data_IF_775533918118
#
_entry.id   IF_775533918118
#
_cell.length_a   1.000
_cell.length_b   1.000
_cell.length_c   1.000
_cell.angle_alpha   90.00
_cell.angle_beta   90.00
_cell.angle_gamma   90.00
#
_symmetry.space_group_name_H-M   'P 1'
#
loop_
_entity.id
_entity.type
_entity.pdbx_description
1 polymer ?
#
# COMPACT_ATOMS: atom_id res chain seq x y z
N UNK A 1 -5.88 -7.59 -0.32
CA UNK A 1 -7.18 -6.73 -1.78
C UNK A 1 -5.94 -6.20 -2.44
N UNK A 2 -5.89 -6.06 -3.44
CA UNK A 2 -5.18 -5.81 -4.45
C UNK A 2 -5.36 -4.12 -4.44
N UNK A 3 -4.59 -2.96 -5.14
CA UNK A 3 -5.00 -1.76 -5.11
C UNK A 3 -5.99 -1.58 -6.88
N UNK A 4 -6.65 -0.83 -6.38
CA UNK A 4 -7.74 -0.66 -8.05
C UNK A 4 -6.83 0.46 -9.09
N UNK A 5 -6.16 0.52 -8.31
CA UNK A 5 -5.21 2.01 -9.43
C UNK A 5 -4.14 1.62 -9.13
N UNK A 6 -2.85 2.62 -9.97
CA UNK A 6 -1.61 2.50 -9.83
C UNK A 6 -1.01 3.57 -8.73
N UNK A 7 -1.94 4.91 -8.86
CA UNK A 7 -1.78 6.31 -8.17
C UNK A 7 -2.41 5.54 -6.83
N UNK A 8 -3.47 4.93 -6.73
CA UNK A 8 -3.57 3.84 -4.84
C UNK A 8 -2.56 3.62 -4.70
N UNK A 9 -2.02 2.51 -5.24
CA UNK A 9 -0.63 1.73 -4.92
C UNK A 9 0.73 2.43 -4.93
N UNK A 10 0.85 3.43 -5.44
CA UNK A 10 1.96 4.43 -4.91
C UNK A 10 1.50 4.97 -3.94
N UNK A 11 0.45 6.13 -3.53
CA UNK A 11 -0.04 6.33 -2.02
C UNK A 11 0.36 5.67 -0.85
N UNK A 12 -0.30 4.36 -1.26
CA UNK A 12 -0.71 3.28 0.01
C UNK A 12 1.14 2.81 0.34
N UNK A 13 2.08 2.73 -0.64
CA UNK A 13 3.78 2.52 -0.65
C UNK A 13 4.07 3.88 -0.16
N UNK A 14 3.72 5.24 -0.04
CA UNK A 14 4.00 6.27 0.43
C UNK A 14 3.61 6.19 1.86
N UNK A 15 2.59 5.49 1.71
CA UNK A 15 1.95 5.67 3.52
C UNK A 15 2.45 4.37 4.39
N UNK A 16 3.01 3.36 3.69
CA UNK A 16 3.69 2.51 4.44
C UNK A 16 5.01 2.75 4.84
N UNK A 17 5.81 3.38 3.83
CA UNK A 17 7.18 4.28 4.28
C UNK A 17 7.13 4.94 5.36
N UNK A 18 6.04 6.15 5.54
CA UNK A 18 5.98 6.69 6.56
C UNK A 18 5.80 6.41 8.24
N UNK A 19 4.82 5.08 7.95
CA UNK A 19 4.42 4.07 9.48
C UNK A 19 5.38 3.24 9.68
N UNK A 20 6.67 2.98 8.76
CA UNK A 20 7.65 2.58 9.05
C UNK A 20 8.85 3.26 9.91
N UNK A 21 8.87 4.59 9.47
CA UNK A 21 9.41 5.33 9.75
C UNK A 21 8.75 6.32 11.31
N UNK A 22 8.03 5.71 11.80
CA UNK A 22 6.84 5.93 13.28
C UNK A 22 6.34 6.95 12.60
N UNK A 23 5.91 7.87 11.49
CA UNK A 23 5.50 8.45 11.34
C UNK A 23 3.69 8.29 10.75
N UNK A 24 2.58 9.31 11.22
CA UNK A 24 1.01 9.48 10.75
C UNK A 24 0.83 9.01 9.70
N UNK A 25 0.10 8.14 9.09
CA UNK A 25 -0.35 7.93 7.65
C UNK A 25 -1.25 8.67 7.39
N UNK A 26 -1.63 8.97 5.89
CA UNK A 26 -3.02 10.17 5.81
C UNK A 26 -4.19 8.71 5.59
N UNK A 27 -3.97 7.83 5.69
CA UNK A 27 -4.69 6.60 5.56
C UNK A 27 -5.80 5.78 6.55
N UNK A 28 -5.04 5.84 8.07
CA UNK A 28 -5.01 5.57 8.88
C UNK A 28 -4.97 3.98 8.82
N UNK A 29 -4.48 3.45 7.81
CA UNK A 29 -4.25 1.96 7.90
C UNK A 29 -3.69 1.47 8.39
N UNK A 30 -3.01 0.18 8.80
CA UNK A 30 -2.51 -0.82 9.56
C UNK A 30 -0.93 -1.54 8.50
N UNK A 31 -0.26 -1.24 9.33
CA UNK A 31 0.98 -1.79 8.25
C UNK A 31 0.85 -2.44 7.03
N UNK A 32 0.64 -3.49 7.59
CA UNK A 32 -0.25 -5.11 6.48
C UNK A 32 -1.47 -4.66 5.54
N UNK A 33 -2.35 -3.56 5.94
CA UNK A 33 -3.18 -3.11 4.84
C UNK A 33 -2.31 -2.43 4.16
N UNK A 34 -1.49 -1.33 4.14
CA UNK A 34 -0.43 -0.88 3.34
C UNK A 34 0.62 -1.58 2.87
N UNK A 35 0.88 -2.66 3.20
CA UNK A 35 2.10 -3.40 2.47
C UNK A 35 0.78 -4.33 1.91
N UNK A 36 -0.02 -4.60 1.74
CA UNK A 36 -0.73 -5.63 0.87
C UNK A 36 -1.51 -4.72 -0.36
N UNK A 37 -1.81 -3.36 -0.12
CA UNK A 37 -2.19 -2.58 -0.94
C UNK A 37 -0.72 -2.14 -1.96
N UNK A 38 0.78 -1.54 -1.81
CA UNK A 38 1.74 -1.53 -2.22
C UNK A 38 2.18 -2.92 -3.55
N UNK A 39 2.14 -3.87 -2.77
CA UNK A 39 2.32 -5.12 -3.84
C UNK A 39 1.64 -4.65 -5.17
N UNK A 40 2.76 -4.93 -6.18
CA UNK A 40 1.83 -4.85 -7.33
C UNK A 40 0.86 -6.26 -7.62
N UNK A 41 -0.29 -5.86 -8.07
CA UNK A 41 -0.69 -7.26 -8.52
C UNK A 41 -0.19 -8.14 -9.19
N UNK A 42 -0.08 -9.45 -8.61
CA UNK A 42 0.69 -10.62 -9.43
C UNK A 42 -0.12 -10.78 -10.33
N UNK A 43 0.47 -10.55 -11.78
CA UNK A 43 0.03 -11.36 -12.92
C UNK A 43 -0.50 -12.12 -12.68
N UNK A 44 -1.69 -13.09 -12.76
CA UNK A 44 -2.24 -14.23 -12.80
C UNK A 44 -1.47 -14.64 -13.83
N UNK A 45 -0.65 -15.69 -14.03
CA UNK A 45 -0.15 -16.44 -15.51
C UNK A 45 -1.62 -16.83 -15.58
N UNK A 46 -1.86 -16.93 -16.81
CA UNK A 46 -3.17 -17.41 -17.24
C UNK A 46 -2.86 -19.28 -17.51
#
# INVERSE_FOLDING_TARGET
>A
MPAKSERQRKMMGADLARKRRGESTKTGMSERQLRDFAKKPARRKK
#
